data_IF_913250444421
#
_entry.id   IF_913250444421
#
_cell.length_a   1.000
_cell.length_b   1.000
_cell.length_c   1.000
_cell.angle_alpha   90.00
_cell.angle_beta   90.00
_cell.angle_gamma   90.00
#
_symmetry.space_group_name_H-M   'P 1'
#
loop_
_entity.id
_entity.type
_entity.pdbx_description
1 polymer ?
#
# COMPACT_ATOMS: atom_id res chain seq x y z
N UNK A 1 23.46 13.89 -25.26
CA UNK A 1 22.41 13.30 -26.13
C UNK A 1 22.27 11.81 -25.59
N UNK A 2 21.94 10.87 -24.88
CA UNK A 2 22.19 9.57 -24.10
C UNK A 2 21.89 8.34 -25.71
N UNK A 3 23.40 7.76 -26.08
CA UNK A 3 23.13 6.87 -26.61
C UNK A 3 22.26 5.58 -26.39
N UNK A 4 21.09 5.87 -27.41
CA UNK A 4 19.57 4.46 -27.36
C UNK A 4 20.48 2.91 -27.69
N UNK A 5 21.24 2.29 -26.95
CA UNK A 5 21.16 0.93 -27.26
C UNK A 5 19.73 0.22 -28.15
N UNK A 6 19.34 0.27 -29.46
CA UNK A 6 19.02 -0.86 -30.09
C UNK A 6 19.04 -1.87 -29.98
N UNK A 7 18.83 -2.84 -28.74
CA UNK A 7 18.97 -4.40 -29.13
C UNK A 7 18.04 -5.16 -29.93
N UNK A 8 18.07 -5.69 -31.05
CA UNK A 8 17.47 -6.61 -31.73
C UNK A 8 17.77 -7.77 -31.90
N UNK A 9 16.14 -7.89 -31.01
CA UNK A 9 16.29 -9.61 -30.53
C UNK A 9 15.03 -10.07 -31.57
N UNK A 10 15.78 -10.89 -33.01
CA UNK A 10 14.73 -11.53 -33.86
C UNK A 10 13.71 -12.22 -33.62
N UNK A 11 12.47 -12.64 -34.08
CA UNK A 11 11.11 -12.77 -33.84
C UNK A 11 10.99 -14.30 -34.16
N UNK A 12 10.89 -15.04 -32.76
CA UNK A 12 10.61 -16.50 -33.20
C UNK A 12 9.50 -16.61 -31.54
N UNK A 13 8.97 -17.56 -32.26
CA UNK A 13 7.84 -18.04 -31.19
C UNK A 13 8.64 -19.21 -30.81
N UNK A 14 9.36 -19.04 -29.41
CA UNK A 14 10.21 -20.22 -29.10
C UNK A 14 9.80 -19.70 -27.83
N UNK A 15 10.14 -20.89 -26.60
CA UNK A 15 10.97 -21.14 -25.32
C UNK A 15 11.75 -19.42 -25.41
N UNK A 16 11.61 -19.08 -24.13
CA UNK A 16 11.94 -17.59 -24.99
C UNK A 16 13.37 -17.71 -24.21
N UNK A 17 14.25 -17.36 -24.87
CA UNK A 17 15.91 -17.39 -24.68
C UNK A 17 15.68 -16.26 -23.17
N UNK A 18 16.24 -17.05 -22.50
CA UNK A 18 16.38 -15.97 -20.86
C UNK A 18 17.23 -15.42 -21.11
N UNK A 19 16.87 -13.62 -20.83
CA UNK A 19 17.99 -12.24 -20.79
C UNK A 19 18.65 -12.18 -19.40
N UNK A 20 19.60 -11.74 -19.13
CA UNK A 20 19.88 -11.10 -18.04
C UNK A 20 18.76 -9.67 -17.78
N UNK A 21 18.70 -9.43 -16.69
CA UNK A 21 17.98 -8.10 -16.33
C UNK A 21 18.91 -7.11 -16.43
N UNK A 22 18.43 -6.03 -16.94
CA UNK A 22 19.19 -4.46 -17.49
C UNK A 22 19.83 -4.36 -16.32
N UNK A 23 20.67 -3.56 -15.93
CA UNK A 23 21.70 -2.78 -15.08
C UNK A 23 21.95 -1.61 -15.59
N UNK A 24 21.48 -1.09 -16.71
CA UNK A 24 21.68 0.19 -17.51
C UNK A 24 20.07 0.59 -18.22
N UNK A 25 20.19 2.01 -18.59
CA UNK A 25 18.95 2.17 -19.19
C UNK A 25 18.25 1.08 -20.64
N UNK A 26 17.55 0.71 -20.49
CA UNK A 26 16.67 -0.09 -21.57
C UNK A 26 15.43 0.15 -21.58
N UNK A 27 14.85 0.12 -22.87
CA UNK A 27 13.35 0.00 -23.09
C UNK A 27 12.83 -1.42 -23.64
N UNK A 28 12.00 -2.22 -23.39
CA UNK A 28 11.48 -3.40 -23.76
C UNK A 28 10.21 -3.09 -24.47
N UNK A 29 10.59 -3.36 -25.76
CA UNK A 29 9.30 -2.96 -26.82
C UNK A 29 8.36 -4.99 -27.18
N UNK A 30 8.98 -5.67 -26.98
CA UNK A 30 9.07 -7.02 -27.12
C UNK A 30 7.87 -7.77 -26.31
N UNK A 31 6.89 -8.59 -27.25
CA UNK A 31 6.28 -9.48 -25.65
C UNK A 31 6.80 -10.84 -25.59
N UNK A 32 6.20 -11.32 -24.67
CA UNK A 32 6.51 -12.35 -24.04
C UNK A 32 8.05 -12.66 -23.55
N UNK A 33 8.96 -11.75 -23.43
CA UNK A 33 10.24 -11.25 -22.86
C UNK A 33 10.68 -12.35 -21.54
N UNK A 34 11.52 -12.88 -21.15
CA UNK A 34 11.67 -13.63 -19.91
C UNK A 34 13.08 -13.22 -19.46
N UNK A 35 12.85 -12.26 -18.78
CA UNK A 35 14.43 -11.84 -17.92
C UNK A 35 14.56 -12.82 -16.75
N UNK A 36 15.92 -13.04 -16.29
CA UNK A 36 16.71 -13.26 -14.99
C UNK A 36 17.20 -12.82 -14.40
N UNK A 37 17.06 -12.75 -13.49
CA UNK A 37 17.46 -11.68 -11.87
C UNK A 37 18.35 -13.25 -11.12
N UNK A 38 19.59 -12.97 -11.04
CA UNK A 38 20.48 -14.12 -10.07
C UNK A 38 21.02 -13.26 -9.17
N UNK A 39 20.73 -13.37 -7.78
CA UNK A 39 21.15 -12.54 -6.74
C UNK A 39 21.00 -11.11 -6.95
N UNK A 40 21.55 -10.18 -6.39
CA UNK A 40 21.84 -8.62 -6.33
C UNK A 40 21.71 -8.42 -7.46
N UNK A 41 21.00 -7.67 -8.08
CA UNK A 41 20.94 -6.52 -9.57
C UNK A 41 20.75 -5.05 -9.33
N UNK A 42 21.82 -4.09 -9.59
CA UNK A 42 21.72 -2.88 -9.57
C UNK A 42 20.77 -2.25 -10.28
N UNK A 43 19.87 -1.46 -10.00
CA UNK A 43 19.54 -0.14 -11.31
C UNK A 43 20.21 0.96 -10.78
N UNK A 44 20.90 1.62 -11.13
CA UNK A 44 21.71 2.91 -10.86
C UNK A 44 21.35 4.17 -10.80
N UNK A 45 21.46 5.28 -10.49
CA UNK A 45 20.61 6.73 -10.08
C UNK A 45 20.28 7.05 -11.71
N UNK A 46 21.41 6.65 -12.88
CA UNK A 46 21.21 7.27 -14.11
C UNK A 46 20.76 6.20 -15.04
N UNK A 47 20.13 5.03 -14.56
CA UNK A 47 19.30 4.28 -15.90
C UNK A 47 17.92 4.16 -15.44
N UNK A 48 17.09 4.03 -16.44
CA UNK A 48 16.36 3.78 -16.80
C UNK A 48 15.83 2.54 -17.13
N UNK A 49 14.99 1.41 -16.62
CA UNK A 49 14.30 0.51 -17.24
C UNK A 49 12.95 0.57 -17.06
N UNK A 50 12.58 0.53 -18.74
CA UNK A 50 11.11 0.29 -18.99
C UNK A 50 10.74 -0.49 -19.74
N UNK A 51 9.65 -1.72 -19.45
CA UNK A 51 9.19 -2.80 -19.61
C UNK A 51 7.46 -1.95 -20.54
N UNK A 52 7.56 -1.99 -21.40
CA UNK A 52 5.76 -1.53 -22.19
C UNK A 52 5.14 -2.69 -22.46
N UNK A 53 5.45 -3.98 -22.77
CA UNK A 53 4.61 -5.12 -23.02
C UNK A 53 4.94 -6.44 -21.76
N UNK A 54 3.94 -7.23 -22.57
CA UNK A 54 3.98 -8.48 -21.04
C UNK A 54 5.45 -9.15 -21.37
N UNK A 55 5.28 -9.86 -20.30
CA UNK A 55 6.96 -10.72 -20.17
C UNK A 55 6.91 -11.13 -18.84
N UNK A 56 7.72 -11.67 -18.35
CA UNK A 56 8.05 -12.57 -16.74
C UNK A 56 9.80 -11.87 -16.89
N UNK A 57 9.69 -11.67 -15.07
CA UNK A 57 11.32 -11.25 -14.20
C UNK A 57 11.30 -12.88 -13.25
N UNK A 58 11.89 -13.16 -13.90
CA UNK A 58 12.33 -14.93 -12.88
C UNK A 58 13.30 -14.17 -12.29
N UNK A 59 13.17 -14.52 -10.67
CA UNK A 59 14.36 -14.76 -10.02
C UNK A 59 14.98 -15.58 -9.49
N UNK A 60 16.29 -15.88 -9.31
CA UNK A 60 17.33 -17.11 -8.74
C UNK A 60 18.14 -16.90 -7.41
N UNK A 61 18.22 -17.57 -6.64
CA UNK A 61 18.66 -17.41 -5.63
C UNK A 61 18.28 -16.21 -4.76
N UNK A 62 17.05 -16.36 -3.82
CA UNK A 62 17.31 -14.88 -3.24
C UNK A 62 17.61 -13.81 -3.94
N UNK A 63 16.86 -13.82 -5.48
CA UNK A 63 17.34 -12.75 -6.09
C UNK A 63 16.11 -11.05 -5.83
N UNK A 64 16.61 -9.89 -5.97
CA UNK A 64 16.48 -8.75 -5.80
C UNK A 64 17.13 -7.72 -6.95
N UNK A 65 15.83 -6.60 -6.83
CA UNK A 65 16.31 -5.48 -7.74
C UNK A 65 16.86 -4.35 -7.28
N UNK A 66 17.56 -3.77 -6.91
CA UNK A 66 17.95 -3.24 -6.03
C UNK A 66 18.23 -1.40 -6.90
N UNK A 67 17.08 -0.51 -6.77
CA UNK A 67 16.60 0.46 -7.05
C UNK A 67 17.29 1.93 -6.67
N UNK A 68 18.51 2.48 -7.27
CA UNK A 68 18.89 3.85 -6.85
C UNK A 68 18.31 5.04 -7.79
N UNK A 69 18.06 4.50 -8.96
CA UNK A 69 17.70 5.71 -9.88
C UNK A 69 16.06 5.39 -10.04
N UNK A 70 15.78 5.40 -11.29
CA UNK A 70 14.46 4.88 -11.65
C UNK A 70 13.63 3.41 -12.49
N UNK A 71 12.74 3.36 -11.71
CA UNK A 71 12.00 2.21 -12.46
C UNK A 71 10.77 2.22 -12.92
N UNK A 72 10.38 1.76 -14.43
CA UNK A 72 9.49 1.82 -15.00
C UNK A 72 8.98 0.14 -15.86
N UNK A 73 8.20 -0.20 -15.15
CA UNK A 73 7.35 -1.53 -15.52
C UNK A 73 5.75 -1.71 -15.68
N UNK A 74 5.71 -0.97 -17.06
CA UNK A 74 4.01 -0.96 -17.28
C UNK A 74 3.17 -1.70 -18.24
N UNK A 75 2.63 -2.84 -18.44
CA UNK A 75 1.59 -3.02 -19.47
C UNK A 75 1.01 -2.30 -20.31
N UNK A 76 1.50 -1.68 -21.56
CA UNK A 76 0.35 -0.50 -21.87
C UNK A 76 -0.45 -1.07 -22.96
N UNK A 77 -0.30 -2.71 -23.48
CA UNK A 77 -0.94 -2.66 -24.62
C UNK A 77 -1.74 -3.86 -23.95
N UNK A 78 -2.22 -4.08 -22.75
CA UNK A 78 -2.75 -5.53 -22.43
C UNK A 78 -2.06 -6.50 -22.30
N UNK A 79 -2.49 -7.32 -20.82
CA UNK A 79 -1.89 -8.32 -20.58
C UNK A 79 -1.17 -8.05 -19.33
N UNK A 80 -0.22 -8.86 -18.48
CA UNK A 80 0.48 -8.35 -17.33
C UNK A 80 2.23 -8.37 -17.56
N UNK A 81 2.81 -7.71 -16.47
CA UNK A 81 4.39 -8.41 -16.39
C UNK A 81 4.15 -8.73 -15.30
N UNK A 82 5.03 -10.29 -15.10
CA UNK A 82 5.33 -11.12 -13.85
C UNK A 82 6.41 -11.08 -13.38
N UNK A 83 6.94 -10.69 -12.02
CA UNK A 83 7.24 -10.74 -11.38
C UNK A 83 7.84 -11.63 -10.30
N UNK A 84 8.19 -12.89 -10.70
CA UNK A 84 7.92 -14.33 -9.99
C UNK A 84 9.36 -14.33 -9.06
N UNK A 85 9.23 -14.77 -7.47
CA UNK A 85 10.78 -14.97 -7.13
C UNK A 85 11.82 -13.41 -6.71
N UNK A 86 10.88 -12.53 -6.98
CA UNK A 86 12.07 -11.11 -7.31
C UNK A 86 11.09 -10.13 -6.13
N UNK A 87 12.22 -9.54 -5.09
CA UNK A 87 12.27 -8.52 -4.48
C UNK A 87 12.52 -7.20 -5.11
N UNK A 88 12.21 -6.29 -4.91
CA UNK A 88 12.48 -4.69 -5.43
C UNK A 88 12.57 -4.14 -3.95
N UNK A 89 13.84 -3.52 -4.07
CA UNK A 89 14.67 -2.79 -2.73
C UNK A 89 14.71 -1.85 -3.05
N UNK A 90 14.00 -0.53 -2.35
CA UNK A 90 14.13 0.74 -2.92
C UNK A 90 15.16 1.28 -2.03
N UNK A 91 16.50 1.98 -2.76
CA UNK A 91 17.63 2.08 -1.68
C UNK A 91 17.26 3.91 -1.29
N UNK A 92 17.86 4.38 -0.51
CA UNK A 92 17.65 5.75 -0.04
C UNK A 92 18.01 6.90 -1.21
N UNK A 93 18.43 6.78 -2.65
CA UNK A 93 18.77 7.33 -3.36
C UNK A 93 17.70 7.46 -4.59
N UNK A 94 17.03 5.87 -4.73
CA UNK A 94 15.61 6.00 -5.26
C UNK A 94 14.97 7.26 -5.68
N UNK A 95 14.52 7.25 -6.94
CA UNK A 95 13.64 8.80 -6.99
C UNK A 95 12.04 8.16 -7.56
N UNK A 96 12.05 7.51 -7.93
CA UNK A 96 11.06 7.05 -9.14
C UNK A 96 10.73 5.38 -8.94
N UNK A 97 9.62 4.75 -8.60
CA UNK A 97 9.49 3.43 -9.23
C UNK A 97 7.52 3.64 -9.54
N UNK A 98 7.27 3.19 -10.70
CA UNK A 98 6.02 3.31 -11.83
C UNK A 98 5.78 1.70 -11.88
N UNK A 99 5.13 1.06 -11.31
CA UNK A 99 4.27 -0.15 -11.61
C UNK A 99 2.93 -0.11 -11.97
N UNK A 100 2.50 -0.78 -13.43
CA UNK A 100 1.38 -0.85 -14.04
C UNK A 100 1.42 -2.09 -14.66
N UNK A 101 0.00 -2.75 -14.43
CA UNK A 101 -0.26 -4.14 -14.91
C UNK A 101 1.02 -5.25 -13.92
N UNK A 102 1.09 -5.03 -12.83
CA UNK A 102 2.28 -5.98 -12.55
C UNK A 102 1.27 -7.04 -11.63
N UNK A 103 1.97 -8.68 -11.66
CA UNK A 103 1.41 -9.32 -10.63
C UNK A 103 3.14 -10.19 -10.06
N UNK A 104 3.13 -9.98 -9.20
CA UNK A 104 4.12 -10.47 -8.24
C UNK A 104 3.57 -11.63 -7.81
N UNK A 105 4.27 -13.00 -7.77
CA UNK A 105 4.18 -14.35 -7.46
C UNK A 105 5.29 -15.00 -7.15
N UNK A 106 5.11 -15.95 -6.57
CA UNK A 106 5.95 -17.14 -5.62
C UNK A 106 6.37 -16.20 -4.27
N UNK A 107 7.85 -16.40 -4.12
CA UNK A 107 8.57 -15.48 -2.90
C UNK A 107 9.09 -14.22 -3.47
N UNK A 108 8.25 -12.83 -2.95
CA UNK A 108 8.67 -11.40 -3.76
C UNK A 108 8.07 -10.37 -3.21
N UNK A 109 8.09 -9.55 -3.82
CA UNK A 109 7.15 -8.10 -3.63
C UNK A 109 8.13 -6.80 -3.66
N UNK A 110 7.85 -6.05 -2.76
CA UNK A 110 8.63 -4.51 -2.45
C UNK A 110 9.00 -4.94 -0.32
N UNK A 111 10.69 -4.44 -0.77
CA UNK A 111 10.63 -4.86 1.10
C UNK A 111 11.65 -3.38 1.31
N UNK A 112 12.27 -2.81 2.44
CA UNK A 112 12.90 -2.04 2.57
C UNK A 112 14.15 -2.41 1.90
N UNK A 113 15.32 -1.10 1.79
CA UNK A 113 16.56 -1.31 1.80
C UNK A 113 17.16 -1.63 3.22
N UNK A 114 18.15 -2.42 3.20
CA UNK A 114 19.27 -2.48 4.49
C UNK A 114 19.90 -1.25 4.60
N UNK A 115 20.18 -0.40 3.60
CA UNK A 115 20.80 0.95 3.33
C UNK A 115 19.81 1.66 3.87
N UNK A 116 18.65 1.97 4.46
CA UNK A 116 17.67 2.82 5.09
C UNK A 116 16.52 3.45 4.53
N UNK A 117 15.61 4.02 4.98
CA UNK A 117 14.68 4.66 4.15
C UNK A 117 14.61 5.39 2.90
N UNK A 118 13.48 4.92 2.12
CA UNK A 118 13.95 6.18 0.80
C UNK A 118 12.85 7.24 0.89
N UNK A 119 12.97 7.90 -0.07
CA UNK A 119 12.17 9.28 -0.79
C UNK A 119 11.87 8.91 -2.21
N UNK A 120 10.81 7.52 -2.58
CA UNK A 120 10.72 7.63 -3.90
C UNK A 120 9.92 8.10 -3.60
N UNK A 121 9.69 8.44 -5.10
CA UNK A 121 7.99 8.37 -4.87
C UNK A 121 7.56 6.84 -5.76
N UNK A 122 6.41 6.73 -5.40
CA UNK A 122 5.83 5.12 -5.94
C UNK A 122 4.72 5.30 -6.59
N UNK A 123 4.38 4.99 -7.92
CA UNK A 123 2.95 4.93 -8.17
C UNK A 123 2.73 3.30 -8.60
N UNK A 124 1.22 2.77 -7.99
CA UNK A 124 1.45 1.57 -8.36
C UNK A 124 -0.36 1.40 -8.82
N UNK A 125 -0.05 1.02 -10.50
CA UNK A 125 -2.13 0.21 -11.02
C UNK A 125 -1.94 -0.50 -11.46
N UNK A 126 -3.05 -1.29 -10.84
CA UNK A 126 -3.45 -2.88 -11.17
C UNK A 126 -2.17 -3.69 -11.05
N UNK A 127 -1.86 -3.17 -10.46
CA UNK A 127 -0.48 -4.17 -9.38
C UNK A 127 -1.67 -5.47 -8.91
N UNK A 128 -0.76 -6.93 -8.77
CA UNK A 128 -1.70 -7.43 -8.15
C UNK A 128 -0.35 -8.59 -6.88
N UNK A 129 -0.92 -8.47 -5.63
CA UNK A 129 0.31 -9.60 -4.78
C UNK A 129 -0.20 -10.84 -4.45
N UNK A 130 -0.05 -11.95 -5.11
CA UNK A 130 -0.88 -13.04 -4.87
C UNK A 130 0.13 -13.76 -3.52
N UNK A 131 -0.82 -14.62 -3.22
CA UNK A 131 -0.22 -15.67 -1.77
C UNK A 131 1.66 -15.50 -1.84
N UNK A 132 2.37 -15.49 -0.65
CA UNK A 132 3.61 -15.68 -0.90
C UNK A 132 3.91 -14.71 -1.01
N UNK A 133 3.39 -13.31 -1.78
CA UNK A 133 4.20 -11.99 -1.89
C UNK A 133 3.76 -11.23 -0.75
N UNK A 134 4.78 -9.89 -1.02
CA UNK A 134 3.93 -8.87 0.11
C UNK A 134 4.82 -7.23 -0.12
N UNK A 135 4.35 -6.63 0.48
CA UNK A 135 5.05 -4.92 -0.04
C UNK A 135 5.14 -4.25 1.88
N UNK A 136 6.25 -3.81 1.66
CA UNK A 136 6.92 -3.02 2.53
C UNK A 136 7.58 -2.32 2.42
N UNK A 137 7.28 -0.68 2.72
CA UNK A 137 8.09 0.21 2.56
C UNK A 137 8.36 1.38 3.42
N UNK A 138 9.30 1.43 3.94
CA UNK A 138 9.87 2.50 4.97
C UNK A 138 10.26 3.36 4.65
N UNK A 139 9.38 4.89 4.44
CA UNK A 139 10.07 6.01 3.60
C UNK A 139 9.81 7.16 4.58
N UNK A 140 10.96 8.55 4.17
CA UNK A 140 10.98 9.40 4.65
C UNK A 140 10.40 10.29 4.55
N UNK A 141 10.09 10.80 3.12
CA UNK A 141 9.41 11.66 2.31
C UNK A 141 8.37 11.14 1.09
N UNK A 142 8.40 11.92 0.43
CA UNK A 142 8.10 11.17 -0.76
C UNK A 142 6.57 11.34 -1.06
N UNK A 143 5.47 10.62 -2.33
CA UNK A 143 4.33 10.13 -2.97
C UNK A 143 4.31 9.30 -3.20
N UNK A 144 3.29 8.14 -2.14
CA UNK A 144 2.55 6.79 -2.70
C UNK A 144 1.70 6.93 -3.17
N UNK A 145 1.29 6.30 -4.44
CA UNK A 145 0.04 6.17 -4.73
C UNK A 145 -0.38 4.61 -5.59
N UNK A 146 -1.26 4.18 -4.96
CA UNK A 146 -2.07 2.75 -5.08
C UNK A 146 -3.22 3.09 -5.73
N UNK A 147 -3.57 2.26 -7.11
CA UNK A 147 -4.79 2.23 -7.37
C UNK A 147 -5.20 1.09 -8.45
N UNK A 148 -6.54 0.47 -7.88
CA UNK A 148 -6.62 -0.65 -8.00
C UNK A 148 -5.75 -1.82 -7.62
N UNK A 149 -5.30 -1.91 -6.58
CA UNK A 149 -3.97 -2.60 -6.15
C UNK A 149 -4.48 -3.61 -5.53
N UNK A 150 -4.31 -5.14 -5.31
CA UNK A 150 -4.85 -5.75 -4.48
C UNK A 150 -4.21 -6.69 -4.07
N UNK A 151 -3.90 -7.14 -3.17
CA UNK A 151 -2.94 -8.06 -1.94
C UNK A 151 -3.70 -8.87 -0.97
N UNK A 152 -2.66 -10.38 -1.63
CA UNK A 152 -3.09 -11.85 -0.74
C UNK A 152 -2.09 -12.10 0.43
N UNK A 153 -1.15 -10.60 0.19
CA UNK A 153 0.17 -10.94 1.42
C UNK A 153 0.00 -9.59 2.50
N UNK A 154 0.70 -9.54 3.08
CA UNK A 154 1.40 -8.17 4.02
C UNK A 154 1.15 -7.09 3.54
N UNK A 155 0.65 -6.19 3.36
CA UNK A 155 0.86 -4.37 3.16
C UNK A 155 1.22 -3.44 3.91
N UNK A 156 2.21 -3.23 4.25
CA UNK A 156 2.73 -2.54 4.94
C UNK A 156 3.88 -1.15 4.58
N UNK A 157 3.35 0.32 5.06
CA UNK A 157 4.27 1.70 4.93
C UNK A 157 4.15 2.04 6.31
N UNK A 158 5.56 2.52 6.31
CA UNK A 158 6.15 3.06 7.43
C UNK A 158 6.82 4.48 7.01
N UNK A 159 5.96 5.58 7.73
CA UNK A 159 6.84 6.48 8.18
C UNK A 159 8.21 6.27 8.93
N UNK A 160 9.24 7.01 8.46
CA UNK A 160 10.52 7.30 9.07
C UNK A 160 11.19 8.55 9.23
N UNK A 161 11.46 9.30 10.41
CA UNK A 161 11.86 10.71 10.64
C UNK A 161 13.31 10.42 9.90
N UNK A 162 13.62 11.78 9.43
CA UNK A 162 15.00 11.52 8.86
C UNK A 162 16.17 11.76 9.66
N UNK A 163 16.14 12.36 10.52
CA UNK A 163 16.76 12.51 11.89
C UNK A 163 15.93 13.00 13.18
N UNK A 164 15.93 12.34 14.12
CA UNK A 164 15.92 12.69 15.80
C UNK A 164 14.96 13.73 15.88
N UNK A 165 14.93 14.89 15.15
CA UNK A 165 14.64 16.57 15.19
C UNK A 165 13.54 16.26 13.82
N UNK A 166 13.00 15.47 12.92
CA UNK A 166 12.19 15.40 11.63
C UNK A 166 11.28 15.17 11.81
N UNK A 167 10.74 15.29 10.88
CA UNK A 167 9.45 14.23 10.90
C UNK A 167 9.37 13.68 9.43
N UNK A 168 8.52 12.89 9.55
CA UNK A 168 8.05 12.15 8.31
C UNK A 168 7.79 12.94 7.10
N UNK A 169 7.76 13.34 5.90
CA UNK A 169 6.97 13.70 5.14
C UNK A 169 6.18 13.69 3.66
N UNK A 170 6.07 12.22 4.24
CA UNK A 170 5.48 10.90 3.14
C UNK A 170 3.92 11.53 3.27
N UNK A 171 3.55 11.34 1.90
CA UNK A 171 2.04 11.05 1.34
C UNK A 171 1.56 9.88 0.47
N UNK A 172 0.60 9.64 1.14
CA UNK A 172 0.06 8.16 1.24
C UNK A 172 -1.62 8.25 0.33
N UNK A 173 -1.65 8.07 -1.16
CA UNK A 173 -3.25 7.43 -1.67
C UNK A 173 -3.00 6.96 -1.79
N UNK A 174 -4.53 5.89 -1.54
CA UNK A 174 -4.74 4.14 -1.66
C UNK A 174 -6.25 4.58 -1.93
N UNK A 175 -6.36 4.47 -3.86
CA UNK A 175 -7.57 3.96 -4.13
C UNK A 175 -7.71 2.56 -4.78
N UNK A 176 -8.74 2.09 -4.28
CA UNK A 176 -9.24 0.70 -4.52
C UNK A 176 -8.01 -0.04 -4.49
N UNK A 177 -7.78 -0.35 -3.52
CA UNK A 177 -6.79 -2.08 -2.59
C UNK A 177 -8.04 -2.68 -2.07
N UNK A 178 -7.77 -3.02 -2.71
CA UNK A 178 -8.18 -5.37 -2.33
C UNK A 178 -6.93 -5.37 -0.88
N UNK A 179 -6.74 -5.47 0.12
CA UNK A 179 -5.87 -5.80 0.95
C UNK A 179 -6.64 -7.06 1.77
N UNK A 180 -6.26 -8.32 1.64
CA UNK A 180 -7.12 -9.54 2.18
C UNK A 180 -6.37 -9.88 3.65
N UNK A 181 -5.11 -9.74 3.55
CA UNK A 181 -4.70 -9.76 4.70
C UNK A 181 -3.88 -8.67 5.47
N UNK A 182 -4.77 -7.52 5.94
CA UNK A 182 -4.53 -6.11 6.28
C UNK A 182 -3.96 -5.55 5.86
N UNK A 183 -4.01 -4.04 6.15
CA UNK A 183 -3.26 -2.77 5.61
C UNK A 183 -3.01 -2.05 7.04
N UNK A 184 -1.64 -1.76 6.96
CA UNK A 184 -0.74 -1.93 8.32
C UNK A 184 -0.15 -0.18 7.44
N UNK A 185 -0.50 0.70 8.41
CA UNK A 185 -0.20 2.55 8.07
C UNK A 185 0.40 3.41 9.30
N UNK A 186 1.99 3.46 8.96
CA UNK A 186 2.36 3.62 10.27
C UNK A 186 3.31 5.15 10.27
N UNK A 187 3.09 6.40 11.07
CA UNK A 187 4.21 7.65 10.89
C UNK A 187 4.08 8.08 9.85
N UNK A 188 2.71 8.20 8.91
CA UNK A 188 2.96 8.82 7.48
C UNK A 188 2.03 10.33 7.55
N UNK A 189 2.29 11.11 7.19
CA UNK A 189 2.21 12.67 7.27
C UNK A 189 0.66 12.90 6.97
N UNK A 190 0.41 12.17 5.90
CA UNK A 190 -0.77 12.50 5.13
C UNK A 190 -1.22 11.29 4.39
N UNK A 191 -2.65 10.49 4.82
CA UNK A 191 -2.99 9.22 4.22
C UNK A 191 -4.47 9.59 3.68
N UNK A 192 -4.43 9.12 3.00
CA UNK A 192 -5.84 9.16 2.09
C UNK A 192 -6.11 7.54 1.70
N UNK A 193 -7.39 6.91 2.32
CA UNK A 193 -7.91 5.27 1.65
C UNK A 193 -9.45 5.46 1.25
N UNK A 194 -9.26 5.41 0.37
CA UNK A 194 -10.85 5.52 -0.67
C UNK A 194 -11.17 4.43 -1.23
N UNK A 195 -12.22 3.84 -1.60
CA UNK A 195 -12.81 2.84 -2.42
C UNK A 195 -12.39 1.12 -1.91
N UNK A 196 -11.63 1.27 -0.74
CA UNK A 196 -10.54 0.03 -0.73
C UNK A 196 -11.32 -1.02 0.17
N UNK A 197 -11.18 -1.90 0.01
CA UNK A 197 -11.48 -3.43 1.42
C UNK A 197 -10.05 -3.67 1.55
N UNK A 198 -10.92 -3.78 2.86
CA UNK A 198 -9.64 -3.77 3.86
C UNK A 198 -9.76 -5.15 4.84
N UNK A 199 -9.33 -6.67 4.66
CA UNK A 199 -9.82 -7.46 5.39
C UNK A 199 -8.51 -8.25 6.43
N UNK A 200 -8.69 -9.29 6.56
CA UNK A 200 -8.00 -10.25 7.52
C UNK A 200 -7.79 -9.38 9.02
N UNK A 201 -6.97 -10.20 9.89
CA UNK A 201 -6.90 -9.56 11.39
C UNK A 201 -6.81 -8.51 11.65
N UNK A 202 -6.50 -7.72 11.29
CA UNK A 202 -5.61 -6.27 11.70
C UNK A 202 -5.62 -5.55 10.39
N UNK A 203 -6.45 -4.47 10.52
CA UNK A 203 -5.83 -3.06 9.78
C UNK A 203 -6.01 -1.86 11.01
N UNK A 204 -4.45 -1.38 10.69
CA UNK A 204 -4.11 -0.17 11.51
C UNK A 204 -3.42 0.98 10.68
N UNK A 205 -3.60 2.00 11.42
CA UNK A 205 -3.63 3.52 10.95
C UNK A 205 -2.77 3.87 12.33
N UNK A 206 -1.63 3.88 12.59
CA UNK A 206 -1.26 4.51 13.64
C UNK A 206 0.02 5.90 13.30
N UNK A 207 -0.24 6.62 14.14
CA UNK A 207 0.79 8.09 13.84
C UNK A 207 0.37 8.99 12.54
N UNK A 208 -0.97 8.99 11.99
CA UNK A 208 -1.08 9.44 10.93
C UNK A 208 -1.31 10.59 10.98
N UNK A 209 -0.81 11.68 10.88
CA UNK A 209 -1.00 13.07 11.13
C UNK A 209 -2.16 13.83 10.65
N UNK A 210 -2.40 13.06 9.36
CA UNK A 210 -4.02 13.08 8.83
C UNK A 210 -4.24 12.08 8.35
N UNK A 211 -5.17 11.55 8.50
CA UNK A 211 -6.17 10.73 7.95
C UNK A 211 -7.39 10.81 7.22
N UNK A 212 -7.81 10.42 5.81
CA UNK A 212 -8.94 11.10 5.17
C UNK A 212 -9.10 9.27 5.01
N UNK A 213 -9.98 8.89 5.70
CA UNK A 213 -11.07 7.46 5.30
C UNK A 213 -12.39 7.70 4.70
N UNK A 214 -12.63 6.96 3.68
CA UNK A 214 -13.43 7.41 3.06
C UNK A 214 -14.03 6.44 2.16
N UNK A 215 -15.56 5.82 1.98
CA UNK A 215 -15.89 5.31 0.94
C UNK A 215 -15.20 3.62 0.76
N UNK A 216 -14.80 2.93 2.40
CA UNK A 216 -14.13 1.67 2.53
C UNK A 216 -14.75 0.99 2.72
N UNK A 217 -15.00 -0.48 2.13
CA UNK A 217 -15.22 -1.38 3.20
C UNK A 217 -14.03 -2.65 4.07
N UNK A 218 -14.81 -1.68 5.29
CA UNK A 218 -13.89 -2.42 6.27
C UNK A 218 -14.12 -3.95 6.89
N UNK A 219 -13.23 -4.94 6.76
CA UNK A 219 -13.84 -6.62 6.58
C UNK A 219 -13.04 -6.84 7.80
N UNK A 220 -11.44 -6.29 7.95
CA UNK A 220 -10.81 -7.07 8.98
C UNK A 220 -11.75 -7.19 10.17
N UNK A 221 -11.02 -7.91 10.88
CA UNK A 221 -11.96 -8.19 12.33
C UNK A 221 -11.38 -7.26 13.63
N UNK A 222 -10.04 -6.73 13.29
CA UNK A 222 -10.20 -5.66 14.07
C UNK A 222 -9.62 -4.55 12.99
N UNK A 223 -10.09 -3.31 13.37
CA UNK A 223 -9.64 -1.91 12.47
C UNK A 223 -8.75 -0.75 13.92
N UNK A 224 -8.00 -0.72 13.69
CA UNK A 224 -7.44 0.24 14.93
C UNK A 224 -7.01 1.69 14.01
N UNK A 225 -7.16 2.71 14.90
CA UNK A 225 -6.58 3.92 14.52
C UNK A 225 -6.11 4.34 16.04
N UNK A 226 -4.73 4.80 16.07
CA UNK A 226 -4.29 5.11 16.91
C UNK A 226 -2.91 6.24 16.81
N UNK A 227 -3.14 7.19 17.83
CA UNK A 227 -1.62 8.21 18.17
C UNK A 227 -1.41 8.24 19.67
N UNK A 228 0.19 8.32 19.18
CA UNK A 228 1.22 8.10 20.38
C UNK A 228 1.13 9.80 21.18
N UNK A 229 0.76 11.20 20.54
CA UNK A 229 0.44 12.33 20.84
C UNK A 229 -0.84 12.65 21.00
N UNK A 230 -1.14 13.36 21.63
CA UNK A 230 -2.63 14.07 22.18
C UNK A 230 -2.63 15.38 21.33
N UNK A 231 -4.12 15.89 20.53
CA UNK A 231 -4.18 16.44 19.21
C UNK A 231 -4.19 16.04 17.85
N UNK A 232 -3.97 14.64 17.49
CA UNK A 232 -4.21 14.11 16.33
C UNK A 232 -5.40 13.82 16.01
N UNK A 233 -5.88 13.38 16.56
CA UNK A 233 -7.28 12.60 16.10
C UNK A 233 -8.23 13.66 15.52
N UNK A 234 -8.45 15.00 15.79
CA UNK A 234 -9.28 16.25 15.40
C UNK A 234 -8.64 15.84 13.65
N UNK A 235 -7.66 15.79 12.95
CA UNK A 235 -7.63 15.55 11.49
C UNK A 235 -8.22 14.37 10.86
N UNK A 236 -8.59 13.24 11.53
CA UNK A 236 -9.03 12.19 11.06
C UNK A 236 -10.20 12.45 10.68
N UNK A 237 -10.99 12.08 9.62
CA UNK A 237 -11.94 11.49 8.77
C UNK A 237 -12.80 10.40 8.27
N UNK A 238 -13.40 9.74 8.74
CA UNK A 238 -14.33 8.93 8.37
C UNK A 238 -15.98 8.95 7.87
N UNK A 239 -15.79 8.52 6.99
CA UNK A 239 -16.90 8.99 5.78
C UNK A 239 -17.64 7.59 5.06
N UNK A 240 -18.07 7.43 4.47
CA UNK A 240 -19.04 6.90 3.80
C UNK A 240 -18.61 5.51 3.45
N UNK A 241 -18.22 4.61 5.14
CA UNK A 241 -17.68 3.50 5.14
C UNK A 241 -18.83 2.05 5.95
N UNK A 242 -18.65 1.14 5.22
CA UNK A 242 -19.07 -0.05 5.14
C UNK A 242 -18.36 -0.89 6.33
N UNK A 243 -18.55 -0.69 7.59
CA UNK A 243 -17.84 -1.49 8.73
C UNK A 243 -18.64 -2.90 8.86
N UNK A 244 -17.77 -4.05 8.51
CA UNK A 244 -17.95 -5.11 8.68
C UNK A 244 -17.33 -5.59 9.79
N UNK A 245 -16.15 -5.25 10.64
CA UNK A 245 -15.29 -5.25 11.23
C UNK A 245 -15.95 -5.71 12.52
N UNK A 246 -15.22 -6.26 13.24
CA UNK A 246 -15.91 -6.92 14.63
C UNK A 246 -15.56 -6.10 15.91
N UNK A 247 -14.34 -5.00 15.43
CA UNK A 247 -14.19 -4.32 16.65
C UNK A 247 -13.30 -2.97 15.96
N UNK A 248 -13.75 -1.69 16.00
CA UNK A 248 -13.01 -0.21 15.91
C UNK A 248 -12.67 0.06 17.38
N UNK A 249 -10.64 0.11 16.88
CA UNK A 249 -10.38 0.80 18.53
C UNK A 249 -9.82 2.08 17.99
N UNK A 250 -9.94 3.18 18.85
CA UNK A 250 -9.44 4.59 18.60
C UNK A 250 -8.45 4.55 19.99
N UNK A 251 -7.41 5.06 19.97
CA UNK A 251 -6.54 5.13 21.53
C UNK A 251 -5.07 6.28 20.96
N UNK A 252 -5.34 6.97 21.70
CA UNK A 252 -4.44 8.25 22.14
C UNK A 252 -4.57 8.50 22.98
N UNK A 253 -3.17 8.96 24.01
CA UNK A 253 -3.35 9.64 25.43
C UNK A 253 -4.09 10.66 25.56
N UNK A 254 -3.99 11.21 26.79
CA UNK A 254 -5.19 12.29 27.40
C UNK A 254 -4.27 13.55 27.51
N UNK A 255 -4.74 14.90 26.86
CA UNK A 255 -4.12 16.12 26.75
C UNK A 255 -4.35 16.27 28.33
N UNK A 256 -5.24 16.29 28.74
CA UNK A 256 -5.91 16.88 29.82
C UNK A 256 -6.69 15.58 30.97
N UNK A 257 -6.91 14.91 32.05
CA UNK A 257 -8.04 14.15 32.62
C UNK A 257 -9.56 14.92 32.37
N UNK A 258 -10.44 13.81 32.08
CA UNK A 258 -11.21 14.01 31.80
C UNK A 258 -11.88 14.65 29.94
N UNK A 259 -10.76 15.07 29.45
CA UNK A 259 -10.45 15.14 27.90
C UNK A 259 -10.41 14.48 27.25
N UNK A 260 -11.26 14.48 25.90
CA UNK A 260 -11.34 13.14 25.18
C UNK A 260 -11.70 14.11 24.14
N UNK A 261 -10.16 13.77 22.92
CA UNK A 261 -10.50 13.97 21.36
C UNK A 261 -12.08 13.63 20.69
N UNK A 262 -12.63 14.22 19.68
CA UNK A 262 -13.62 13.74 18.89
C UNK A 262 -13.19 13.21 17.76
N UNK A 263 -13.68 12.11 17.28
CA UNK A 263 -13.60 11.48 15.94
C UNK A 263 -14.89 11.78 15.52
N UNK A 264 -15.09 12.15 14.44
CA UNK A 264 -16.65 11.83 13.70
C UNK A 264 -16.71 11.23 12.99
N UNK A 265 -17.83 10.11 12.87
CA UNK A 265 -18.00 9.25 11.97
C UNK A 265 -19.30 9.65 10.98
N UNK A 266 -19.32 10.29 9.79
CA UNK A 266 -20.15 10.62 9.00
C UNK A 266 -21.03 9.50 7.65
N UNK A 267 -22.24 9.55 7.17
CA UNK A 267 -22.57 8.61 6.55
C UNK A 267 -22.37 7.35 6.44
N UNK A 268 -22.16 6.45 7.81
CA UNK A 268 -21.31 4.89 7.64
C UNK A 268 -22.22 4.26 8.15
N UNK A 269 -21.90 2.86 7.63
CA UNK A 269 -22.99 1.84 7.94
C UNK A 269 -22.23 0.82 8.86
N UNK A 270 -22.45 0.20 9.57
CA UNK A 270 -22.38 -1.13 10.78
C UNK A 270 -23.06 -2.39 10.50
N UNK A 271 -22.23 -3.57 10.26
CA UNK A 271 -23.17 -4.52 10.86
C UNK A 271 -23.60 -4.71 12.00
N UNK A 272 -25.11 -5.29 11.96
CA UNK A 272 -25.97 -5.50 13.03
C UNK A 272 -25.98 -4.65 13.93
N UNK A 273 -25.47 -3.28 13.74
CA UNK A 273 -26.02 -1.82 14.51
C UNK A 273 -26.17 -0.58 14.31
N UNK A 274 -27.52 -0.18 14.24
CA UNK A 274 -28.48 0.78 13.39
C UNK A 274 -28.37 2.24 14.42
N UNK A 275 -28.09 2.02 15.57
CA UNK A 275 -28.09 3.09 16.54
C UNK A 275 -26.98 3.48 16.79
N UNK A 276 -26.14 4.99 17.41
CA UNK A 276 -24.67 5.52 17.45
C UNK A 276 -24.66 4.36 19.26
N UNK A 277 -25.34 4.08 19.99
CA UNK A 277 -25.54 3.86 20.97
C UNK A 277 -24.79 2.14 20.82
N UNK A 278 -25.82 1.36 20.59
CA UNK A 278 -25.49 0.20 19.86
C UNK A 278 -24.20 -0.17 18.88
N UNK A 279 -23.69 0.84 18.10
CA UNK A 279 -23.02 0.91 17.53
C UNK A 279 -21.38 0.95 18.50
N UNK A 280 -21.72 1.78 19.31
CA UNK A 280 -20.44 1.93 20.44
C UNK A 280 -20.33 0.87 21.44
N UNK A 281 -21.32 0.42 21.80
CA UNK A 281 -21.77 -1.05 22.85
C UNK A 281 -20.68 -2.13 22.49
N UNK A 282 -21.11 -2.18 21.47
CA UNK A 282 -20.52 -3.39 20.19
C UNK A 282 -19.22 -3.48 19.60
N UNK A 283 -19.06 -2.38 18.87
CA UNK A 283 -18.11 -1.99 17.98
C UNK A 283 -16.94 -1.53 18.36
N UNK A 284 -17.05 -0.25 18.80
CA UNK A 284 -16.59 1.00 19.17
C UNK A 284 -15.43 0.16 20.20
N UNK A 285 -14.13 0.87 20.46
CA UNK A 285 -13.39 0.85 21.55
C UNK A 285 -12.89 2.34 21.93
N UNK A 286 -13.38 3.00 22.80
CA UNK A 286 -13.19 4.36 23.36
C UNK A 286 -13.20 4.50 24.29
N UNK A 287 -12.78 6.24 24.72
CA UNK A 287 -12.89 6.37 26.46
C UNK A 287 -13.96 6.05 27.19
N UNK A 288 -14.88 6.15 26.17
CA UNK A 288 -16.35 5.37 26.88
C UNK A 288 -16.68 4.08 27.14
N UNK A 289 -15.44 3.19 27.13
CA UNK A 289 -14.95 1.82 27.35
C UNK A 289 -13.88 1.42 28.32
N UNK A 290 -12.97 2.71 27.79
CA UNK A 290 -11.70 2.60 28.50
C UNK A 290 -11.31 4.10 28.65
N UNK A 291 -11.32 4.06 30.16
CA UNK A 291 -10.59 5.34 30.79
C UNK A 291 -9.20 5.93 30.71
N UNK A 292 -8.38 4.65 30.12
CA UNK A 292 -7.19 4.96 29.95
C UNK A 292 -6.94 5.61 28.13
N UNK A 293 -7.95 5.63 27.32
CA UNK A 293 -8.56 6.10 26.36
C UNK A 293 -8.69 7.59 26.29
N UNK A 294 -8.18 8.96 25.26
CA UNK A 294 -8.60 9.94 24.95
C UNK A 294 -9.24 10.57 24.21
N UNK A 295 -10.28 9.58 23.70
CA UNK A 295 -10.70 9.93 22.05
C UNK A 295 -12.32 9.10 22.43
N UNK A 296 -13.03 9.87 21.69
CA UNK A 296 -14.58 9.91 21.66
C UNK A 296 -15.01 9.94 20.86
N UNK A 297 -15.64 8.68 20.02
CA UNK A 297 -16.60 8.44 18.63
C UNK A 297 -17.34 9.48 18.65
N UNK A 298 -17.88 10.00 17.71
CA UNK A 298 -19.41 10.35 17.53
C UNK A 298 -19.63 10.04 15.92
N UNK A 299 -20.91 10.34 16.35
CA UNK A 299 -21.66 9.84 14.83
C UNK A 299 -22.63 11.00 14.56
N UNK A 300 -22.71 11.85 13.03
CA UNK A 300 -23.26 12.79 12.65
C UNK A 300 -24.64 11.89 11.84
N UNK A 301 -24.00 10.69 10.85
CA UNK A 301 -25.25 10.21 10.69
C UNK A 301 -25.03 8.38 10.48
N UNK A 302 -25.78 7.73 10.94
CA UNK A 302 -25.95 6.22 10.48
C UNK A 302 -26.55 5.57 9.17
N UNK A 303 -26.27 4.93 8.88
CA UNK A 303 -26.57 5.09 7.08
C UNK A 303 -27.88 3.33 7.94
N UNK A 304 -29.07 3.18 7.02
CA UNK A 304 -29.70 2.25 7.49
C UNK A 304 -28.95 0.67 6.66
N UNK A 305 -28.21 0.93 5.70
CA UNK A 305 -28.31 -0.23 4.75
C UNK A 305 -26.40 -0.31 4.05
N UNK A 306 -25.91 -1.22 3.72
CA UNK A 306 -24.46 -0.65 3.08
C UNK A 306 -24.27 -0.36 2.11
N UNK A 307 -23.91 0.65 2.02
CA UNK A 307 -23.49 1.67 0.72
C UNK A 307 -23.66 0.94 -0.52
N UNK A 308 -22.95 -0.36 -0.39
CA UNK A 308 -22.84 -0.83 -1.30
C UNK A 308 -21.94 -0.38 -2.43
N UNK A 309 -20.61 -0.60 -2.30
CA UNK A 309 -19.73 -0.46 -3.91
C UNK A 309 -19.74 -1.80 -4.27
N UNK A 310 -20.18 -1.64 -5.84
CA UNK A 310 -19.82 -3.17 -6.78
C UNK A 310 -19.79 -3.91 -6.32
N UNK A 311 -20.51 -5.03 -6.48
CA UNK A 311 -20.16 -6.00 -5.85
C UNK A 311 -18.56 -6.47 -7.08
N UNK A 312 -17.38 -6.43 -6.76
CA UNK A 312 -15.70 -6.88 -7.28
C UNK A 312 -16.00 -8.62 -6.89
N UNK A 313 -16.81 -9.43 -7.51
CA UNK A 313 -16.74 -11.05 -7.60
C UNK A 313 -15.05 -11.22 -7.12
N UNK A 314 -15.12 -11.84 -5.70
CA UNK A 314 -13.95 -12.33 -5.46
C UNK A 314 -13.02 -12.87 -6.75
N UNK A 315 -12.10 -12.70 -6.79
CA UNK A 315 -11.35 -12.99 -7.94
C UNK A 315 -11.08 -14.79 -7.89
N UNK A 316 -12.07 -15.45 -9.08
CA UNK A 316 -11.93 -16.80 -8.68
C UNK A 316 -10.12 -17.27 -9.12
N UNK A 317 -10.09 -18.43 -8.51
CA UNK A 317 -8.42 -18.39 -7.77
C UNK A 317 -7.83 -19.08 -9.60
#
# INVERSE_FOLDING_TARGET
>A
MPLVLLAGLAGGQGRGESISFPTKSATFKKDGLRFEVNGRVEVPRNADVISLRQGTIVGRSSAVIEVSGYLEIKCVTGGNMVLKDVWIELTPECKEVYLSSIVFEGSGGIRPSAKGPSRARIYMEATTFKPGTSLRHDSTSGKLTFSGVTSRGPFAIHGRAKDAKGSNQTELQILNLNAYEGLSVQDVRKTIVTMSMLGGKESSFLDCAKLDFATNHAKSEVLRFSQSKPKNFGKTKIENTDFYTQRVIFAAPALKPGKAERVRFDGCWFLDADTPQSVRNRIIQDVGQDENIAVLATFKKLQKRPLGLVKYSEPED
#
